data_IF_123691306978
#
_entry.id   IF_123691306978
#
_cell.length_a   1.000
_cell.length_b   1.000
_cell.length_c   1.000
_cell.angle_alpha   90.00
_cell.angle_beta   90.00
_cell.angle_gamma   90.00
#
_symmetry.space_group_name_H-M   'P 1'
#
loop_
_entity.id
_entity.type
_entity.pdbx_description
1 polymer ?
#
# COMPACT_ATOMS: atom_id res chain seq x y z
N UNK A 1 -21.83 5.95 -2.70
CA UNK A 1 -20.82 5.54 -1.22
C UNK A 1 -20.14 4.09 -1.62
N UNK A 2 -18.92 4.28 -1.93
CA UNK A 2 -18.13 2.86 -1.99
C UNK A 2 -17.15 2.76 -0.91
N UNK A 3 -17.67 1.60 -0.65
CA UNK A 3 -16.17 1.12 0.62
C UNK A 3 -14.99 -0.37 0.16
N UNK A 4 -13.66 0.78 0.69
CA UNK A 4 -12.61 0.19 0.08
C UNK A 4 -12.24 -0.45 1.22
N UNK A 5 -11.44 -2.07 1.68
CA UNK A 5 -10.79 -2.06 2.67
C UNK A 5 -9.93 -2.91 2.40
N UNK A 6 -8.80 -2.80 3.16
CA UNK A 6 -6.92 -2.77 2.29
C UNK A 6 -6.69 -3.64 3.61
N UNK A 7 -5.78 -4.97 3.58
CA UNK A 7 -5.12 -5.37 4.88
C UNK A 7 -3.67 -4.94 5.13
N UNK A 8 -3.82 -4.68 6.27
CA UNK A 8 -2.11 -4.64 6.55
C UNK A 8 -0.96 -5.70 5.69
N UNK A 9 0.02 -4.81 5.76
CA UNK A 9 1.56 -6.05 5.04
C UNK A 9 2.30 -6.17 5.67
N UNK A 10 3.28 -7.21 5.84
CA UNK A 10 4.96 -7.55 6.13
C UNK A 10 5.60 -7.44 5.07
N UNK A 11 6.83 -6.66 5.09
CA UNK A 11 7.23 -6.86 4.01
C UNK A 11 9.10 -7.52 4.05
N UNK A 12 10.21 -7.81 3.20
CA UNK A 12 10.88 -8.05 3.64
C UNK A 12 11.22 -9.17 4.16
N UNK A 13 10.36 -10.29 4.16
CA UNK A 13 10.97 -11.20 5.01
C UNK A 13 11.81 -12.16 4.60
N UNK A 14 12.43 -12.30 5.45
CA UNK A 14 13.80 -13.09 5.53
C UNK A 14 14.50 -12.67 4.65
N UNK A 15 15.64 -13.05 3.35
CA UNK A 15 16.13 -12.54 2.49
C UNK A 15 15.34 -11.65 1.16
N UNK A 16 13.98 -11.77 1.57
CA UNK A 16 13.31 -10.98 0.47
C UNK A 16 13.30 -9.47 0.62
N UNK A 17 14.10 -8.97 0.79
CA UNK A 17 14.53 -7.62 0.70
C UNK A 17 13.88 -6.48 -0.62
N UNK A 18 12.58 -6.03 -0.20
CA UNK A 18 11.87 -5.22 -1.71
C UNK A 18 11.39 -6.36 -2.59
N UNK A 19 11.40 -7.64 -2.17
CA UNK A 19 10.70 -8.80 -2.88
C UNK A 19 9.75 -9.43 -2.27
N UNK A 20 9.81 -9.85 -0.94
CA UNK A 20 8.85 -10.95 -0.50
C UNK A 20 8.03 -9.98 0.70
N UNK A 21 6.45 -9.97 0.03
CA UNK A 21 5.83 -9.74 1.23
C UNK A 21 4.27 -10.22 1.80
N UNK A 22 3.51 -9.79 2.75
CA UNK A 22 2.55 -10.62 3.09
C UNK A 22 1.24 -9.86 3.66
N UNK A 23 0.17 -10.47 3.76
CA UNK A 23 -0.79 -9.67 3.94
C UNK A 23 -1.13 -10.51 4.93
N UNK A 24 -1.51 -9.74 6.28
CA UNK A 24 -1.92 -9.96 7.46
C UNK A 24 -3.14 -9.44 7.73
N UNK A 25 -4.57 -10.23 8.87
CA UNK A 25 -5.59 -9.75 8.86
C UNK A 25 -5.72 -9.05 9.94
N UNK A 26 -5.24 -7.99 9.47
CA UNK A 26 -5.16 -6.77 10.08
C UNK A 26 -5.78 -5.84 8.92
N UNK A 27 -6.97 -4.61 9.58
CA UNK A 27 -7.76 -3.95 8.15
C UNK A 27 -7.74 -2.65 7.94
N UNK A 28 -7.77 -1.97 7.38
CA UNK A 28 -8.22 -0.36 6.65
C UNK A 28 -9.44 -0.64 6.22
N UNK A 29 -10.33 0.06 6.62
CA UNK A 29 -11.38 0.63 5.30
C UNK A 29 -11.76 2.20 5.15
N UNK A 30 -11.89 2.05 4.35
CA UNK A 30 -12.16 3.46 3.52
C UNK A 30 -13.41 3.62 2.81
N UNK A 31 -14.08 4.86 3.14
CA UNK A 31 -14.91 4.94 2.37
C UNK A 31 -15.10 6.37 1.49
N UNK A 32 -15.43 6.09 0.44
CA UNK A 32 -15.58 7.17 -0.84
C UNK A 32 -17.13 7.63 -1.06
N UNK A 33 -17.26 8.73 -1.31
CA UNK A 33 -18.57 9.60 -1.75
C UNK A 33 -18.22 11.09 -2.66
N UNK A 34 -19.14 10.80 -3.69
CA UNK A 34 -19.12 12.12 -4.10
C UNK A 34 -19.39 13.48 -2.86
N UNK A 35 -19.08 14.41 -3.19
CA UNK A 35 -18.87 15.22 -2.50
C UNK A 35 -18.83 16.98 -3.08
N UNK A 36 -19.34 18.16 -2.22
CA UNK A 36 -19.16 19.14 -2.85
C UNK A 36 -17.74 20.15 -2.75
N UNK A 37 -17.08 19.46 -1.52
CA UNK A 37 -15.63 20.11 -1.41
C UNK A 37 -14.60 18.88 -0.44
N UNK A 38 -13.44 18.70 -0.89
CA UNK A 38 -12.71 17.33 -0.21
C UNK A 38 -13.18 17.44 1.24
N UNK A 39 -13.59 16.43 1.43
CA UNK A 39 -13.24 16.29 2.92
C UNK A 39 -12.84 15.05 3.49
N UNK A 40 -11.78 14.74 4.73
CA UNK A 40 -11.38 13.83 5.02
C UNK A 40 -11.46 13.22 6.30
N UNK A 41 -11.86 12.25 7.03
CA UNK A 41 -12.68 12.21 8.43
C UNK A 41 -12.27 10.66 8.61
N UNK A 42 -11.19 10.50 10.18
CA UNK A 42 -11.31 9.41 10.68
C UNK A 42 -9.91 9.43 10.88
N UNK A 43 -8.87 10.36 10.63
CA UNK A 43 -7.77 10.52 10.68
C UNK A 43 -7.48 11.42 11.54
N UNK A 44 -5.97 11.98 12.31
CA UNK A 44 -5.38 12.81 13.02
C UNK A 44 -5.43 14.50 11.78
N UNK A 45 -5.86 15.45 12.77
CA UNK A 45 -6.32 16.86 11.48
C UNK A 45 -5.06 17.08 10.75
N UNK A 46 -3.76 16.72 11.19
CA UNK A 46 -3.01 17.08 10.86
C UNK A 46 -2.83 16.57 9.19
N UNK A 47 -3.21 15.35 9.11
CA UNK A 47 -4.11 14.65 7.76
C UNK A 47 -5.25 14.97 6.96
N UNK A 48 -6.31 15.45 7.50
CA UNK A 48 -7.22 15.98 7.02
C UNK A 48 -7.23 16.86 5.91
N UNK A 49 -6.30 16.66 4.57
CA UNK A 49 -6.15 18.03 4.15
C UNK A 49 -5.82 17.18 2.56
N UNK A 50 -5.10 18.07 1.83
CA UNK A 50 -4.77 17.44 -0.04
C UNK A 50 -3.60 16.62 0.25
N UNK A 51 -3.14 16.58 1.14
CA UNK A 51 -1.65 16.17 1.61
C UNK A 51 -1.76 14.31 1.90
N UNK A 52 -3.20 14.23 2.32
CA UNK A 52 -3.56 13.13 2.56
C UNK A 52 -2.85 11.69 1.33
N UNK A 53 -2.23 10.96 1.60
CA UNK A 53 -1.63 9.91 0.86
C UNK A 53 -2.78 9.19 0.09
N UNK A 54 -4.09 8.85 0.74
CA UNK A 54 -5.03 8.83 0.16
C UNK A 54 -5.86 9.40 -1.14
N UNK A 55 -5.56 10.89 -0.43
CA UNK A 55 -6.41 11.00 -1.63
C UNK A 55 -5.48 11.85 -2.65
N UNK A 56 -4.10 11.69 -2.36
CA UNK A 56 -2.89 12.23 -3.13
C UNK A 56 -2.78 10.65 -4.42
N UNK A 57 -2.95 9.77 -3.77
CA UNK A 57 -3.45 8.22 -4.55
C UNK A 57 -4.74 8.36 -6.04
N UNK A 58 -5.52 9.19 -4.55
CA UNK A 58 -6.75 9.15 -6.00
C UNK A 58 -6.39 10.20 -6.96
N UNK A 59 -6.06 11.27 -6.80
CA UNK A 59 -6.11 12.45 -7.72
C UNK A 59 -4.86 11.64 -9.03
N UNK A 60 -3.80 11.61 -8.25
CA UNK A 60 -2.79 10.59 -9.64
C UNK A 60 -3.32 9.49 -9.82
N UNK A 61 -4.57 8.39 -9.71
CA UNK A 61 -4.90 7.39 -10.39
C UNK A 61 -6.36 8.44 -11.67
N UNK A 62 -6.77 9.31 -11.01
CA UNK A 62 -7.50 10.13 -12.08
C UNK A 62 -6.68 10.50 -13.34
N UNK A 63 -5.34 11.66 -13.30
CA UNK A 63 -4.26 12.33 -13.70
C UNK A 63 -4.17 10.92 -14.83
N UNK A 64 -3.41 9.84 -14.43
CA UNK A 64 -2.96 8.70 -15.10
C UNK A 64 -3.97 8.45 -16.35
N UNK A 65 -5.48 8.30 -15.81
CA UNK A 65 -6.47 7.66 -16.87
C UNK A 65 -7.12 9.01 -17.57
N UNK A 66 -6.15 10.30 -17.71
CA UNK A 66 -6.87 11.31 -18.31
C UNK A 66 -8.31 12.26 -17.73
N UNK A 67 -8.65 12.46 -16.46
CA UNK A 67 -9.25 12.45 -16.04
C UNK A 67 -9.46 13.94 -14.76
N UNK A 68 -9.99 14.60 -14.79
CA UNK A 68 -9.98 16.07 -14.05
C UNK A 68 -10.72 15.48 -12.58
N UNK A 69 -9.51 15.91 -11.63
CA UNK A 69 -10.28 15.72 -10.46
C UNK A 69 -11.43 16.09 -9.72
N UNK A 70 -12.13 15.44 -8.68
CA UNK A 70 -13.33 16.07 -8.72
C UNK A 70 -13.50 15.59 -7.30
N UNK A 71 -14.29 16.49 -6.49
CA UNK A 71 -14.74 16.54 -4.95
C UNK A 71 -15.05 15.46 -4.10
N UNK A 72 -14.19 15.06 -3.38
CA UNK A 72 -14.95 13.91 -2.84
C UNK A 72 -15.19 13.87 -0.93
N UNK A 73 -15.61 12.87 -0.77
CA UNK A 73 -15.01 13.02 1.04
C UNK A 73 -15.18 11.34 1.04
N UNK A 74 -14.35 11.17 2.31
CA UNK A 74 -13.29 9.94 2.41
C UNK A 74 -13.08 10.36 3.60
N UNK A 75 -14.13 9.19 4.12
CA UNK A 75 -13.65 8.30 5.60
C UNK A 75 -13.23 7.18 5.90
N UNK A 76 -11.58 7.46 6.99
CA UNK A 76 -10.72 6.42 7.35
C UNK A 76 -10.85 5.70 8.85
N UNK A 77 -11.24 4.56 8.83
CA UNK A 77 -11.09 3.43 9.65
C UNK A 77 -10.12 2.50 9.61
N UNK A 78 -9.02 2.64 10.66
CA UNK A 78 -7.76 1.90 10.56
C UNK A 78 -7.40 1.17 12.08
N UNK A 79 -7.29 0.48 12.04
CA UNK A 79 -6.79 -0.68 13.15
C UNK A 79 -5.14 -1.07 12.98
N UNK A 80 -4.26 -0.32 11.60
CA UNK A 80 -3.34 -0.26 10.97
C UNK A 80 -2.23 0.43 11.91
N UNK A 81 -1.55 0.45 13.04
CA UNK A 81 -0.62 1.61 13.11
C UNK A 81 0.33 2.19 12.43
N UNK A 82 0.61 3.49 12.37
CA UNK A 82 1.18 4.56 11.29
C UNK A 82 2.88 4.51 11.98
N UNK A 83 3.50 3.92 10.91
CA UNK A 83 4.60 3.84 10.71
C UNK A 83 5.36 2.80 11.76
N UNK A 84 5.05 1.05 12.17
CA UNK A 84 5.18 0.47 12.85
C UNK A 84 5.53 -0.96 11.43
N UNK A 85 5.94 -1.02 10.12
CA UNK A 85 6.26 -1.82 9.34
C UNK A 85 5.30 -2.81 8.91
N UNK A 86 4.15 -2.29 8.89
CA UNK A 86 2.66 -2.63 8.69
C UNK A 86 2.12 -2.23 7.43
N UNK A 87 2.92 -1.51 6.82
CA UNK A 87 2.28 -1.41 5.08
C UNK A 87 1.17 -0.29 5.68
N UNK A 88 1.15 0.80 6.41
CA UNK A 88 -0.08 1.59 6.68
C UNK A 88 -0.02 2.46 5.16
N UNK A 89 1.40 3.05 4.64
CA UNK A 89 1.21 3.78 3.19
C UNK A 89 0.71 3.38 2.45
N UNK A 90 1.56 2.34 2.22
CA UNK A 90 0.57 1.26 0.92
C UNK A 90 -0.67 0.82 1.15
N UNK A 91 -1.75 0.93 2.06
CA UNK A 91 -2.64 0.66 2.23
C UNK A 91 -3.69 1.74 1.88
N UNK A 92 -2.91 3.07 2.24
CA UNK A 92 -3.81 4.34 1.90
C UNK A 92 -3.71 4.33 0.15
N UNK A 93 -2.16 4.14 -0.32
CA UNK A 93 -2.10 4.34 -1.99
C UNK A 93 -3.03 3.44 -2.65
N UNK A 94 -3.23 2.59 -2.18
CA UNK A 94 -3.96 0.88 -2.74
C UNK A 94 -5.49 1.40 -2.70
N UNK A 95 -5.73 2.13 -1.34
CA UNK A 95 -7.04 2.28 -1.22
C UNK A 95 -7.72 3.48 -2.11
N UNK A 96 -6.76 4.83 -2.35
CA UNK A 96 -7.19 5.64 -3.13
C UNK A 96 -6.94 5.36 -5.02
N UNK A 97 -6.13 4.68 -5.17
CA UNK A 97 -6.37 3.83 -6.62
C UNK A 97 -7.45 2.58 -6.76
N UNK A 98 -8.21 2.72 -5.83
CA UNK A 98 -9.34 1.39 -5.90
C UNK A 98 -10.04 2.48 -5.49
N UNK A 99 -10.21 3.37 -4.95
CA UNK A 99 -11.85 4.04 -4.53
C UNK A 99 -11.80 5.07 -5.76
N UNK A 100 -10.88 5.48 -6.95
CA UNK A 100 -10.66 6.60 -7.75
C UNK A 100 -11.44 5.74 -9.37
N UNK A 101 -11.03 4.19 -9.28
CA UNK A 101 -11.48 3.16 -9.90
C UNK A 101 -13.02 3.28 -9.93
N UNK A 102 -13.34 2.96 -8.60
CA UNK A 102 -14.79 2.50 -8.24
C UNK A 102 -15.90 4.07 -8.22
N UNK A 103 -15.27 4.85 -7.91
CA UNK A 103 -16.12 5.98 -8.25
C UNK A 103 -16.26 6.40 -9.71
N UNK A 104 -15.48 6.38 -10.85
CA UNK A 104 -15.40 6.42 -11.82
C UNK A 104 -15.98 5.60 -13.08
N UNK A 105 -16.21 4.38 -12.10
CA UNK A 105 -16.84 3.02 -12.79
C UNK A 105 -16.11 2.33 -13.79
N UNK A 106 -14.52 2.84 -13.57
CA UNK A 106 -13.41 2.43 -14.48
C UNK A 106 -13.04 0.95 -14.04
N UNK A 107 -12.84 -0.48 -14.95
CA UNK A 107 -12.53 -1.41 -15.21
C UNK A 107 -10.95 -1.48 -14.86
N UNK A 108 -10.55 -1.50 -14.21
CA UNK A 108 -8.39 -1.56 -13.92
C UNK A 108 -8.04 -3.30 -13.96
N UNK A 109 -6.95 -3.78 -14.14
CA UNK A 109 -6.80 -4.78 -14.30
C UNK A 109 -5.72 -5.00 -13.17
N UNK A 110 -5.71 -5.90 -12.42
CA UNK A 110 -4.72 -6.35 -11.35
C UNK A 110 -3.00 -5.75 -11.31
N UNK A 111 -2.71 -5.63 -12.59
CA UNK A 111 -1.54 -5.51 -12.73
C UNK A 111 -1.55 -4.24 -13.01
N UNK A 112 -2.72 -3.73 -13.68
CA UNK A 112 -2.40 -1.90 -13.90
C UNK A 112 -2.39 -1.50 -12.18
N UNK A 113 -3.02 -1.88 -11.32
CA UNK A 113 -3.31 -1.15 -9.94
C UNK A 113 -2.00 -1.56 -9.36
N UNK A 114 -1.64 -2.43 -9.52
CA UNK A 114 -0.18 -3.20 -8.70
C UNK A 114 1.10 -2.00 -9.22
N UNK A 115 1.05 -1.79 -10.70
CA UNK A 115 1.81 -0.80 -11.40
C UNK A 115 1.66 0.52 -10.83
N UNK A 116 0.30 0.99 -10.89
CA UNK A 116 0.44 2.44 -10.16
C UNK A 116 0.58 2.16 -9.01
N UNK A 117 0.04 1.70 -8.03
CA UNK A 117 0.65 1.57 -6.18
C UNK A 117 1.83 1.38 -6.35
N UNK A 118 3.17 0.49 -7.66
CA UNK A 118 4.69 0.77 -7.22
C UNK A 118 4.48 1.62 -7.56
N UNK A 119 4.33 2.55 -8.57
CA UNK A 119 4.81 3.76 -8.80
C UNK A 119 4.73 4.39 -8.00
N UNK A 120 3.78 4.85 -7.23
CA UNK A 120 3.76 5.58 -6.14
C UNK A 120 4.51 5.87 -4.73
N UNK A 121 4.42 4.39 -4.49
CA UNK A 121 5.40 3.87 -3.29
C UNK A 121 6.62 3.74 -3.16
N UNK A 122 7.31 3.19 -4.55
CA UNK A 122 8.59 3.29 -4.87
C UNK A 122 8.97 1.89 -5.15
N UNK A 123 7.97 0.86 -4.32
CA UNK A 123 8.73 -0.64 -4.05
C UNK A 123 7.20 -1.48 -4.50
N UNK A 124 7.41 -2.62 -4.64
CA UNK A 124 6.35 -3.71 -4.79
C UNK A 124 5.75 -4.54 -3.65
N UNK A 125 6.74 -4.57 -2.37
CA UNK A 125 6.58 -5.70 -1.66
C UNK A 125 5.53 -5.46 -0.82
N UNK A 126 5.23 -3.85 -0.52
CA UNK A 126 3.56 -3.84 0.67
C UNK A 126 2.61 -3.69 -0.32
N UNK A 127 2.59 -3.02 -1.50
CA UNK A 127 1.41 -2.68 -2.30
C UNK A 127 0.89 -3.90 -2.85
N UNK A 128 1.52 -4.75 -3.38
CA UNK A 128 1.03 -6.23 -4.05
C UNK A 128 0.82 -7.40 -3.16
N UNK A 129 1.67 -7.70 -1.77
CA UNK A 129 -0.20 -7.99 -0.95
C UNK A 129 -0.79 -7.46 -0.26
N UNK A 130 -0.93 -6.05 -0.55
CA UNK A 130 -2.30 -5.23 0.03
C UNK A 130 -3.36 -5.73 -1.08
N UNK A 131 -2.56 -5.64 -2.09
CA UNK A 131 -4.02 -6.11 -2.96
C UNK A 131 -4.16 -7.39 -4.04
N UNK A 132 -3.18 -8.36 -3.46
CA UNK A 132 -3.16 -9.92 -4.03
C UNK A 132 -3.57 -10.71 -3.05
N UNK A 133 -3.61 -10.13 -1.73
CA UNK A 133 -3.51 -11.01 -0.45
C UNK A 133 -2.50 -11.96 -0.35
N UNK A 134 -2.72 -12.78 1.15
CA UNK A 134 -1.62 -13.92 0.79
C UNK A 134 -0.08 -13.64 1.30
N UNK A 135 0.88 -14.04 0.47
CA UNK A 135 2.53 -14.20 0.43
C UNK A 135 2.21 -13.72 -0.78
N UNK A 136 3.36 -12.58 -1.24
CA UNK A 136 3.49 -12.24 -2.55
C UNK A 136 5.01 -12.12 -2.97
N UNK A 137 5.23 -12.64 -3.62
CA UNK A 137 6.81 -12.29 -4.29
C UNK A 137 6.81 -11.60 -5.41
N UNK A 138 7.02 -10.38 -5.69
CA UNK A 138 6.87 -9.34 -6.52
C UNK A 138 8.82 -8.61 -6.84
N UNK A 139 8.76 -8.32 -7.99
CA UNK A 139 10.37 -7.59 -8.84
C UNK A 139 10.01 -6.95 -10.02
N UNK A 140 10.37 -5.98 -9.73
CA UNK A 140 10.36 -4.66 -11.67
C UNK A 140 11.48 -5.36 -12.13
N UNK A 141 11.14 -6.13 -13.39
CA UNK A 141 12.46 -5.72 -14.26
C UNK A 141 12.55 -4.08 -14.98
N UNK A 142 14.30 -4.45 -14.93
CA UNK A 142 14.47 -2.40 -15.34
C UNK A 142 13.50 -2.71 -16.59
N UNK A 143 12.77 -1.29 -16.95
CA UNK A 143 11.98 -0.93 -18.02
C UNK A 143 10.84 -1.76 -17.87
N UNK A 144 10.30 -2.32 -17.33
CA UNK A 144 8.80 -3.21 -17.22
C UNK A 144 8.15 -3.27 -15.93
N UNK A 145 7.38 -3.35 -16.15
CA UNK A 145 5.82 -3.49 -15.36
C UNK A 145 6.58 -4.48 -13.96
N UNK A 146 5.92 -4.17 -12.79
CA UNK A 146 5.96 -5.05 -11.59
C UNK A 146 5.44 -6.64 -11.68
N UNK A 147 6.33 -7.58 -11.99
CA UNK A 147 5.76 -8.92 -11.74
C UNK A 147 5.48 -9.80 -10.19
N UNK A 148 4.47 -10.37 -10.29
CA UNK A 148 3.98 -10.71 -8.80
C UNK A 148 3.48 -12.23 -9.23
N UNK A 149 4.31 -12.72 -8.37
CA UNK A 149 3.71 -14.57 -7.97
C UNK A 149 3.46 -14.64 -6.34
N UNK A 150 1.63 -14.88 -6.62
CA UNK A 150 1.39 -14.93 -5.12
C UNK A 150 1.15 -16.67 -4.85
N UNK A 151 1.54 -16.76 -3.65
CA UNK A 151 1.46 -18.04 -2.97
C UNK A 151 0.93 -17.87 -1.58
N UNK A 152 -0.24 -19.53 -2.29
CA UNK A 152 -1.07 -19.57 -1.09
C UNK A 152 -0.21 -19.68 0.57
N UNK A 153 -0.52 -19.44 1.39
CA UNK A 153 0.04 -19.51 2.84
C UNK A 153 -0.84 -20.81 3.51
N UNK A 154 0.07 -22.08 3.93
CA UNK A 154 -0.45 -22.62 4.49
C UNK A 154 -1.34 -22.80 5.69
N UNK A 155 -2.55 -23.02 5.99
CA UNK A 155 -3.41 -23.04 7.16
C UNK A 155 -3.01 -23.67 8.48
N UNK A 156 -1.95 -24.16 8.48
CA UNK A 156 -1.16 -24.85 9.39
C UNK A 156 -0.02 -23.93 10.18
N UNK A 157 0.08 -22.48 9.12
CA UNK A 157 0.79 -21.87 9.98
C UNK A 157 0.17 -20.59 10.14
N UNK A 158 0.41 -19.85 11.52
CA UNK A 158 0.52 -19.16 12.61
C UNK A 158 1.33 -17.77 12.46
N UNK A 159 1.14 -16.78 11.79
CA UNK A 159 2.09 -15.43 12.01
C UNK A 159 1.89 -14.82 13.61
N UNK A 160 2.79 -14.76 14.20
CA UNK A 160 3.02 -13.38 15.30
C UNK A 160 3.55 -12.51 15.05
N UNK A 161 2.38 -11.18 14.73
CA UNK A 161 3.46 -9.76 14.21
C UNK A 161 3.44 -9.07 15.97
N UNK A 162 4.88 -8.51 15.97
CA UNK A 162 5.38 -7.91 17.01
C UNK A 162 5.39 -6.28 16.45
N UNK A 163 5.04 -5.67 17.32
CA UNK A 163 4.48 -4.41 17.28
C UNK A 163 5.27 -3.91 17.93
N UNK A 164 6.20 -2.94 17.44
CA UNK A 164 7.07 -1.89 18.43
C UNK A 164 6.34 -0.58 19.26
N UNK A 165 6.60 0.04 20.11
CA UNK A 165 6.03 0.72 20.58
C UNK A 165 6.45 1.67 20.22
N UNK A 166 7.33 2.20 19.16
CA UNK A 166 8.24 3.49 18.80
C UNK A 166 7.77 3.29 16.74
N UNK A 167 8.47 4.60 16.27
CA UNK A 167 7.90 4.54 15.22
C UNK A 167 9.16 4.14 14.09
N UNK A 168 8.94 3.80 13.27
CA UNK A 168 10.13 3.16 11.76
C UNK A 168 9.81 3.38 10.49
N UNK A 169 10.53 4.73 10.33
CA UNK A 169 10.55 5.52 9.00
C UNK A 169 11.23 4.41 8.10
N UNK A 170 10.66 4.17 6.99
CA UNK A 170 11.17 3.04 5.97
C UNK A 170 12.66 3.78 5.38
N UNK A 171 12.03 5.67 5.31
CA UNK A 171 13.69 6.20 4.74
C UNK A 171 14.79 6.53 5.95
N UNK A 172 14.20 6.42 7.00
CA UNK A 172 15.19 6.39 7.73
C UNK A 172 16.08 4.93 8.30
N UNK A 173 15.19 3.82 8.35
CA UNK A 173 15.74 2.52 8.28
C UNK A 173 16.79 2.30 7.24
N UNK A 174 16.26 2.93 5.74
CA UNK A 174 16.91 2.58 4.55
C UNK A 174 18.12 3.06 4.41
N UNK A 175 18.82 4.46 5.11
CA UNK A 175 19.92 5.15 5.29
C UNK A 175 21.34 4.27 5.90
N UNK A 176 20.14 3.76 7.05
CA UNK A 176 21.48 2.56 7.65
C UNK A 176 21.71 0.75 7.29
N UNK A 177 21.19 0.78 6.18
CA UNK A 177 21.28 -0.29 5.46
C UNK A 177 22.46 -0.40 4.81
N UNK A 178 23.76 -1.17 4.88
CA UNK A 178 24.54 -1.03 4.04
C UNK A 178 25.03 -1.49 2.29
N UNK A 179 25.26 -0.51 1.92
CA UNK A 179 24.97 -0.34 0.32
C UNK A 179 25.93 -1.62 -0.40
N UNK A 180 26.76 -2.08 0.47
CA UNK A 180 27.57 -3.27 -0.03
C UNK A 180 28.03 -3.94 1.48
N UNK A 181 28.19 -5.55 1.08
CA UNK A 181 28.64 -6.44 1.72
C UNK A 181 29.90 -7.35 1.26
N UNK A 182 30.57 -7.81 2.72
CA UNK A 182 31.44 -9.16 2.13
C UNK A 182 30.96 -9.90 1.33
N UNK A 183 31.19 -10.95 0.65
CA UNK A 183 30.83 -12.46 -0.06
C UNK A 183 30.35 -13.49 0.73
N UNK A 184 31.49 -13.09 1.79
CA UNK A 184 31.36 -14.11 3.31
C UNK A 184 29.71 -13.70 4.15
N UNK A 185 29.14 -12.72 3.75
CA UNK A 185 28.12 -12.47 4.72
C UNK A 185 26.93 -12.42 3.64
N UNK A 186 26.58 -12.46 2.44
CA UNK A 186 25.99 -12.63 1.39
C UNK A 186 26.12 -14.40 1.51
N UNK A 187 26.53 -14.74 1.52
CA UNK A 187 26.63 -16.48 1.31
C UNK A 187 26.04 -17.46 2.33
#
# INVERSE_FOLDING_TARGET
MIKVTVPATSANLGIGYDTLGMAVSLYSHFTFDHADTLTITGCPEEFQNRDNMVYVAFEQALEQWGMEPFPISIDIQTEIPVARGLGSSSTCVVAGIMGAAALTRRTVTREELVAMATALEGHPDNVAPALLGAAVCSFTPEGELPRCLRYNVSERLRFITIIPPYEVHTSEARKVVPKEVPLSTAV
#
